data_IF_113632424602
#
_entry.id   IF_113632424602
#
_cell.length_a   1.000
_cell.length_b   1.000
_cell.length_c   1.000
_cell.angle_alpha   90.00
_cell.angle_beta   90.00
_cell.angle_gamma   90.00
#
_symmetry.space_group_name_H-M   'P 1'
#
loop_
_entity.id
_entity.type
_entity.pdbx_description
1 polymer ?
#
# COMPACT_ATOMS: atom_id res chain seq x y z
N UNK A 1 15.96 -3.63 -5.12
CA UNK A 1 15.13 -3.62 -3.85
C UNK A 1 14.93 -5.22 -4.29
N UNK A 2 14.70 -4.77 -2.41
CA UNK A 2 13.64 -6.18 -2.19
C UNK A 2 12.16 -5.91 -2.69
N UNK A 3 11.69 -6.69 -3.39
CA UNK A 3 10.03 -6.76 -3.70
C UNK A 3 9.70 -7.55 -2.95
N UNK A 4 9.31 -6.29 -2.12
CA UNK A 4 8.52 -6.98 -0.89
C UNK A 4 6.78 -7.43 -2.03
N UNK A 5 6.50 -8.65 -1.79
CA UNK A 5 5.16 -9.01 -1.98
C UNK A 5 3.59 -8.46 -1.61
N UNK A 6 2.73 -8.25 -1.58
CA UNK A 6 1.34 -8.02 -0.91
C UNK A 6 1.27 -8.65 -0.13
N UNK A 7 0.78 -8.09 0.85
CA UNK A 7 0.17 -8.75 2.42
C UNK A 7 -1.44 -8.75 2.14
N UNK A 8 -2.10 -7.78 2.23
CA UNK A 8 -3.17 -7.48 1.83
C UNK A 8 -3.98 -7.93 0.23
N UNK A 9 -5.22 -8.67 0.62
CA UNK A 9 -6.12 -8.62 -0.77
C UNK A 9 -6.53 -7.13 -1.49
N UNK A 10 -6.66 -6.37 -0.74
CA UNK A 10 -6.86 -5.18 -1.09
C UNK A 10 -5.54 -4.49 -2.53
N UNK A 11 -4.39 -4.80 -1.82
CA UNK A 11 -3.01 -4.44 -2.10
C UNK A 11 -3.15 -5.52 -3.65
N UNK A 12 -3.09 -6.60 -3.41
CA UNK A 12 -3.16 -7.67 -4.50
C UNK A 12 -4.14 -7.37 -5.78
N UNK A 13 -5.29 -7.34 -5.21
CA UNK A 13 -5.98 -6.76 -6.51
C UNK A 13 -5.60 -5.63 -7.04
N UNK A 14 -5.58 -4.48 -6.93
CA UNK A 14 -5.16 -3.20 -7.12
C UNK A 14 -3.37 -3.25 -7.77
N UNK A 15 -2.37 -4.33 -7.60
CA UNK A 15 -1.24 -4.42 -8.09
C UNK A 15 -2.15 -5.39 -9.60
N UNK A 16 -3.04 -6.27 -9.64
CA UNK A 16 -3.15 -7.26 -10.44
C UNK A 16 -3.92 -6.46 -11.79
N UNK A 17 -4.84 -5.63 -11.21
CA UNK A 17 -5.72 -4.11 -12.36
C UNK A 17 -4.38 -3.19 -12.84
N UNK A 18 -3.21 -3.13 -12.49
CA UNK A 18 -2.13 -2.22 -12.99
C UNK A 18 -1.34 -3.13 -13.67
N UNK A 19 -0.85 -3.87 -13.25
CA UNK A 19 -0.07 -5.01 -14.42
C UNK A 19 -0.68 -5.51 -15.72
N UNK A 20 -2.33 -5.20 -16.09
CA UNK A 20 -2.94 -5.45 -17.21
C UNK A 20 -2.64 -4.11 -18.43
N UNK A 21 -2.20 -3.16 -17.74
CA UNK A 21 -2.22 -1.73 -18.42
C UNK A 21 -0.70 -0.99 -18.60
N UNK A 22 -0.12 -1.59 -19.70
CA UNK A 22 1.46 -1.57 -19.85
C UNK A 22 2.41 -0.15 -19.75
N UNK A 23 1.76 1.09 -19.48
CA UNK A 23 2.26 2.58 -19.23
C UNK A 23 2.07 2.81 -17.53
N UNK A 24 2.85 2.59 -16.88
CA UNK A 24 3.08 3.31 -15.26
C UNK A 24 3.23 2.40 -14.25
N UNK A 25 2.87 0.78 -14.63
CA UNK A 25 2.51 -0.23 -14.04
C UNK A 25 3.78 -0.01 -12.72
N UNK A 26 4.36 0.21 -13.05
CA UNK A 26 6.06 -0.01 -11.71
C UNK A 26 5.80 0.96 -10.86
N UNK A 27 5.63 1.89 -11.16
CA UNK A 27 5.37 3.36 -10.13
C UNK A 27 4.04 3.52 -9.73
N UNK A 28 3.03 3.11 -10.06
CA UNK A 28 1.74 2.40 -9.33
C UNK A 28 2.02 1.59 -8.45
N UNK A 29 2.98 0.05 -8.79
CA UNK A 29 2.99 -1.04 -8.01
C UNK A 29 3.95 -0.52 -6.72
N UNK A 30 5.07 0.11 -6.77
CA UNK A 30 6.13 0.83 -5.86
C UNK A 30 5.27 1.76 -5.13
N UNK A 31 4.44 2.32 -5.34
CA UNK A 31 3.33 3.40 -4.56
C UNK A 31 2.57 2.80 -3.70
N UNK A 32 1.86 1.53 -4.16
CA UNK A 32 0.85 0.37 -3.84
C UNK A 32 1.61 -0.04 -2.55
N UNK A 33 2.81 -0.92 -2.65
CA UNK A 33 3.67 -1.80 -1.90
C UNK A 33 3.97 -0.53 -0.94
N UNK A 34 4.52 0.89 -1.06
CA UNK A 34 4.99 1.69 -0.18
C UNK A 34 3.72 1.87 0.85
N UNK A 35 2.29 2.79 0.32
CA UNK A 35 1.53 2.38 0.67
C UNK A 35 1.17 1.03 1.99
N UNK A 36 0.90 0.21 1.68
CA UNK A 36 0.76 -1.32 2.42
C UNK A 36 1.84 -1.41 3.86
N UNK A 37 3.42 -1.27 3.16
CA UNK A 37 4.28 -1.37 4.43
C UNK A 37 4.11 -0.36 4.74
N UNK A 38 4.28 1.37 4.81
CA UNK A 38 3.54 2.23 6.42
C UNK A 38 2.55 1.93 6.76
N UNK A 39 1.53 1.63 6.13
CA UNK A 39 -0.08 0.81 7.21
C UNK A 39 0.66 0.04 8.20
N UNK A 40 1.33 -0.76 7.51
CA UNK A 40 1.66 -2.06 8.44
C UNK A 40 3.01 -1.28 9.73
N UNK A 41 3.47 -0.99 9.14
CA UNK A 41 4.47 -0.26 10.31
C UNK A 41 4.97 1.23 9.87
N UNK A 42 4.80 2.43 10.43
CA UNK A 42 4.77 3.70 10.30
C UNK A 42 6.21 3.85 10.71
N UNK A 43 7.33 4.08 9.21
CA UNK A 43 8.44 4.81 9.61
C UNK A 43 8.19 6.17 9.88
N UNK A 44 9.16 6.85 10.62
CA UNK A 44 8.95 8.23 10.80
C UNK A 44 10.06 8.69 9.87
N UNK A 45 9.77 9.44 8.88
CA UNK A 45 10.69 10.48 7.94
C UNK A 45 10.20 11.45 7.09
N UNK A 46 10.10 12.56 7.34
CA UNK A 46 9.36 13.70 5.87
C UNK A 46 9.24 13.04 4.86
N UNK A 47 10.20 12.47 4.07
CA UNK A 47 10.02 12.51 2.93
C UNK A 47 9.19 11.40 2.21
N UNK A 48 9.12 10.53 3.25
CA UNK A 48 7.92 9.46 4.14
C UNK A 48 6.61 9.59 3.99
N UNK A 49 6.64 10.58 4.86
CA UNK A 49 5.36 11.52 5.46
C UNK A 49 4.45 11.97 3.96
N UNK A 50 5.87 12.65 3.06
CA UNK A 50 4.80 13.72 2.56
C UNK A 50 4.82 12.58 0.91
N UNK A 51 5.32 11.65 1.08
CA UNK A 51 5.05 10.07 -0.12
C UNK A 51 3.82 9.77 0.17
N UNK A 52 3.77 9.51 1.60
CA UNK A 52 2.27 8.64 1.92
C UNK A 52 1.49 9.55 1.65
N UNK A 53 1.38 10.53 2.37
CA UNK A 53 0.06 11.56 2.13
C UNK A 53 -0.22 11.85 0.33
N UNK A 54 0.66 11.84 -0.27
CA UNK A 54 0.38 11.54 -1.84
C UNK A 54 -0.04 11.06 -1.84
N UNK A 55 0.10 9.39 -2.10
CA UNK A 55 -0.32 8.31 -2.19
C UNK A 55 -2.19 8.06 -1.85
N UNK A 56 -2.27 8.41 -0.51
CA UNK A 56 -3.36 8.56 0.33
C UNK A 56 -4.23 9.43 -0.74
N UNK A 57 -4.31 10.62 -0.70
CA UNK A 57 -4.68 11.80 -1.39
C UNK A 57 -5.14 10.74 -2.78
N UNK A 58 -4.23 10.23 -3.20
CA UNK A 58 -5.10 9.80 -4.99
C UNK A 58 -5.47 8.68 -4.85
N UNK A 59 -5.10 7.63 -4.06
CA UNK A 59 -5.98 6.45 -3.89
C UNK A 59 -6.89 6.42 -2.01
N UNK A 60 -7.65 7.05 -2.01
CA UNK A 60 -8.52 7.47 -0.44
C UNK A 60 -9.11 5.82 -0.34
N UNK A 61 -9.94 5.29 -0.87
CA UNK A 61 -10.78 3.94 -0.88
C UNK A 61 -9.85 2.72 -0.21
N UNK A 62 -8.94 3.09 -1.49
CA UNK A 62 -7.75 2.28 -1.19
C UNK A 62 -7.05 1.69 0.14
N UNK A 63 -6.66 2.99 0.14
CA UNK A 63 -5.69 2.97 1.55
C UNK A 63 -6.77 2.90 2.39
N UNK A 64 -8.38 2.96 2.60
CA UNK A 64 -8.64 2.88 3.85
C UNK A 64 -9.49 1.19 3.65
N UNK A 65 -9.35 0.41 2.30
CA UNK A 65 -9.72 -1.29 2.88
C UNK A 65 -7.74 -1.91 2.94
N UNK A 66 -6.74 -1.19 2.67
CA UNK A 66 -5.87 -2.30 3.33
C UNK A 66 -5.48 -1.62 4.38
N UNK A 67 -6.08 -0.67 5.41
CA UNK A 67 -5.72 -0.32 6.60
C UNK A 67 -6.58 -0.93 7.45
N UNK A 68 -7.88 -1.47 7.06
CA UNK A 68 -9.00 -2.42 7.62
C UNK A 68 -8.32 -3.52 7.57
N UNK A 69 -7.98 -4.34 6.34
CA UNK A 69 -7.22 -5.80 6.29
C UNK A 69 -5.96 -5.95 6.99
N UNK A 70 -5.21 -5.08 7.18
CA UNK A 70 -4.07 -4.76 8.34
C UNK A 70 -4.60 -4.89 9.99
N UNK A 71 -5.54 -4.03 9.81
CA UNK A 71 -6.17 -3.96 11.48
C UNK A 71 -6.58 -5.55 11.60
N UNK A 72 -7.18 -6.11 10.54
CA UNK A 72 -7.85 -7.54 10.50
C UNK A 72 -6.83 -8.39 10.94
N UNK A 73 -5.57 -8.00 10.03
CA UNK A 73 -4.61 -9.00 10.47
C UNK A 73 -3.69 -8.95 11.27
N UNK A 74 -3.91 -8.28 12.22
CA UNK A 74 -3.14 -8.41 13.63
C UNK A 74 -3.70 -9.00 14.75
N UNK A 75 -2.75 -9.61 15.42
CA UNK A 75 -3.36 -10.86 15.97
C UNK A 75 -4.32 -9.91 17.62
N UNK A 76 -5.51 -9.87 17.75
CA UNK A 76 -5.79 -9.51 18.93
C UNK A 76 -4.91 -9.76 19.87
N UNK A 77 -4.30 -9.20 20.08
CA UNK A 77 -3.43 -9.38 21.80
C UNK A 77 -4.88 -9.25 22.82
N UNK A 78 -4.65 -10.54 23.03
CA UNK A 78 -5.65 -11.06 23.84
C UNK A 78 -4.75 -11.47 25.17
#
# INVERSE_FOLDING_TARGET
>A
MKTSLPKTTAAKRALSAFHSSQAGADRMSEDLLFLENWESDPAPGTAAVLRIGQIRRSNPALAAEIRRELLDLRPRRG
#
